data_IF_071501576346
#
_entry.id   IF_071501576346
#
_cell.length_a   1.000
_cell.length_b   1.000
_cell.length_c   1.000
_cell.angle_alpha   90.00
_cell.angle_beta   90.00
_cell.angle_gamma   90.00
#
_symmetry.space_group_name_H-M   'P 1'
#
loop_
_entity.id
_entity.type
_entity.pdbx_description
1 polymer ?
#
# COMPACT_ATOMS: atom_id res chain seq x y z
N UNK A 1 -12.12 -10.48 -7.71
CA UNK A 1 -13.33 -9.19 -7.39
C UNK A 1 -12.15 -8.68 -6.55
N UNK A 2 -11.64 -7.47 -7.04
CA UNK A 2 -11.18 -6.00 -6.42
C UNK A 2 -12.27 -5.46 -4.81
N UNK A 3 -11.53 -5.99 -3.94
CA UNK A 3 -12.48 -4.74 -2.73
C UNK A 3 -11.72 -3.77 -2.72
N UNK A 4 -12.70 -2.52 -2.95
CA UNK A 4 -12.45 -1.39 -2.81
C UNK A 4 -12.29 -0.85 -1.36
N UNK A 5 -11.20 0.17 -1.39
CA UNK A 5 -10.71 0.64 -0.18
C UNK A 5 -10.87 1.97 0.35
N UNK A 6 -11.65 2.87 1.17
CA UNK A 6 -11.18 4.21 1.10
C UNK A 6 -10.47 4.90 2.22
N UNK A 7 -9.74 5.07 1.87
CA UNK A 7 -8.51 6.02 2.42
C UNK A 7 -9.00 7.53 3.01
N UNK A 8 -8.65 8.13 3.83
CA UNK A 8 -8.46 9.89 4.47
C UNK A 8 -7.03 10.18 4.45
N UNK A 9 -6.71 10.94 3.34
CA UNK A 9 -5.25 11.47 3.31
C UNK A 9 -5.30 13.26 3.82
N UNK A 10 -4.45 13.84 4.22
CA UNK A 10 -4.47 15.23 4.59
C UNK A 10 -3.71 16.20 3.19
N UNK A 11 -4.02 17.40 3.39
CA UNK A 11 -3.20 18.18 1.73
C UNK A 11 -1.77 17.77 1.90
N UNK A 12 -1.21 17.91 2.72
CA UNK A 12 0.36 17.27 3.07
C UNK A 12 0.85 16.01 2.07
N UNK A 13 -0.09 14.81 2.70
CA UNK A 13 -0.34 13.96 2.36
C UNK A 13 -0.51 13.70 1.04
N UNK A 14 -1.55 14.32 0.03
CA UNK A 14 -1.73 13.91 -1.29
C UNK A 14 -1.03 14.95 -1.99
N UNK A 15 -0.24 16.28 -1.36
CA UNK A 15 0.91 16.71 -1.87
C UNK A 15 2.44 15.72 -2.14
N UNK A 16 2.52 15.49 -1.06
CA UNK A 16 3.57 14.07 -1.22
C UNK A 16 3.24 12.48 -1.66
N UNK A 17 2.03 12.66 -2.06
CA UNK A 17 2.07 11.30 -2.94
C UNK A 17 2.07 11.76 -4.63
N UNK A 18 1.14 12.95 -4.98
CA UNK A 18 1.52 13.59 -6.18
C UNK A 18 3.41 13.43 -6.35
N UNK A 19 3.77 14.36 -5.57
CA UNK A 19 5.51 14.57 -6.22
C UNK A 19 6.27 12.94 -6.02
N UNK A 20 5.51 11.69 -5.97
CA UNK A 20 6.35 10.68 -6.48
C UNK A 20 6.10 10.36 -7.59
N UNK A 21 7.27 10.26 -7.92
CA UNK A 21 8.17 9.91 -8.95
C UNK A 21 8.26 8.17 -9.24
N UNK A 22 7.42 7.47 -10.10
CA UNK A 22 7.59 5.98 -10.15
C UNK A 22 6.17 5.68 -9.31
N UNK A 23 6.61 4.19 -9.09
CA UNK A 23 5.38 3.04 -8.39
C UNK A 23 3.54 3.37 -8.80
N UNK A 24 3.64 3.96 -10.19
CA UNK A 24 2.60 3.62 -11.11
C UNK A 24 1.85 5.23 -11.36
N UNK A 25 0.71 5.12 -12.20
CA UNK A 25 0.16 5.95 -12.74
C UNK A 25 -1.03 6.85 -12.62
N UNK A 26 -1.45 6.20 -11.27
CA UNK A 26 -2.56 6.48 -11.09
C UNK A 26 -2.23 6.57 -9.45
N UNK A 27 -2.66 7.69 -8.27
CA UNK A 27 -3.14 7.57 -7.22
C UNK A 27 -3.29 6.25 -6.33
N UNK A 28 -3.97 5.43 -7.21
CA UNK A 28 -4.44 4.08 -6.81
C UNK A 28 -3.63 2.74 -6.41
N UNK A 29 -2.57 3.27 -7.86
CA UNK A 29 -1.40 2.46 -7.85
C UNK A 29 -0.53 2.57 -6.75
N UNK A 30 -0.18 4.18 -7.00
CA UNK A 30 1.13 4.64 -6.33
C UNK A 30 0.73 4.24 -4.95
N UNK A 31 -0.19 4.47 -4.11
CA UNK A 31 -1.00 4.28 -3.15
C UNK A 31 -0.57 2.26 -2.64
N UNK A 32 -1.67 2.02 -3.44
CA UNK A 32 -1.14 -0.01 -3.67
C UNK A 32 0.10 -0.35 -3.42
N UNK A 33 1.31 0.35 -4.05
CA UNK A 33 2.54 -0.36 -4.54
C UNK A 33 3.62 0.52 -3.36
N UNK A 34 3.44 1.25 -2.81
CA UNK A 34 3.82 2.32 -1.48
C UNK A 34 3.27 1.45 -0.40
N UNK A 35 2.45 1.15 -0.38
CA UNK A 35 1.71 0.11 1.17
C UNK A 35 2.24 -1.44 0.79
N UNK A 36 2.45 -1.87 -0.29
CA UNK A 36 2.71 -3.40 -0.85
C UNK A 36 4.80 -3.14 -0.33
N UNK A 37 5.24 -2.20 -0.80
CA UNK A 37 6.74 -2.55 -0.61
C UNK A 37 6.75 -2.14 0.79
N UNK A 38 6.09 -1.12 1.59
CA UNK A 38 6.38 -1.03 3.18
C UNK A 38 5.84 -2.04 3.60
N UNK A 39 5.40 -3.33 3.44
CA UNK A 39 5.00 -4.00 3.80
C UNK A 39 5.87 -5.59 3.80
N UNK A 40 6.53 -5.20 2.83
CA UNK A 40 7.63 -6.31 2.28
C UNK A 40 8.80 -5.63 2.87
N UNK A 41 9.28 -4.89 3.34
CA UNK A 41 10.58 -4.65 3.80
C UNK A 41 10.09 -4.65 5.84
N UNK A 42 9.08 -4.29 6.45
CA UNK A 42 9.20 -4.75 7.24
C UNK A 42 8.80 -6.48 7.86
N UNK A 43 8.98 -7.08 6.98
CA UNK A 43 8.73 -8.20 7.17
C UNK A 43 7.88 -9.19 7.74
N UNK A 44 6.46 -8.42 7.99
CA UNK A 44 5.03 -8.41 8.08
C UNK A 44 4.32 -9.36 7.50
N UNK A 45 4.92 -9.62 6.08
CA UNK A 45 4.49 -10.39 5.14
C UNK A 45 4.33 -11.91 5.43
N UNK A 46 5.40 -12.15 5.95
CA UNK A 46 5.84 -13.66 6.32
C UNK A 46 5.44 -13.92 7.74
N UNK A 47 5.20 -13.39 8.43
CA UNK A 47 4.63 -13.67 9.41
C UNK A 47 2.76 -14.18 9.44
N UNK A 48 2.11 -12.73 8.12
CA UNK A 48 0.90 -13.18 8.62
C UNK A 48 0.20 -13.83 7.60
N UNK A 49 1.37 -14.52 6.37
CA UNK A 49 0.55 -15.74 5.53
C UNK A 49 1.34 -16.93 6.13
N UNK A 50 2.12 -17.13 7.50
CA UNK A 50 2.46 -18.38 8.37
C UNK A 50 1.16 -18.22 9.35
N UNK A 51 -0.02 -17.18 9.90
CA UNK A 51 -1.10 -17.66 10.35
C UNK A 51 -2.32 -17.88 9.58
N UNK A 52 -2.58 -18.01 8.21
CA UNK A 52 -3.55 -18.03 7.33
C UNK A 52 -3.29 -19.22 6.72
N UNK A 53 -1.54 -20.24 6.57
CA UNK A 53 -1.91 -21.31 6.21
C UNK A 53 -2.26 -22.62 7.32
N UNK A 54 -2.39 -22.02 8.41
CA UNK A 54 -2.84 -22.89 10.15
C UNK A 54 -3.99 -23.08 10.30
N UNK A 55 -5.30 -22.53 9.76
CA UNK A 55 -6.68 -22.59 9.77
C UNK A 55 -7.52 -23.57 8.21
#
# INVERSE_FOLDING_TARGET
MAKRVSISLDREQIELLSSVKGFGSKDAEKVKNILMAYLSEKGYLEEFNKKKVRR
#
